data_IF_903333147118
#
_entry.id   IF_903333147118
#
_cell.length_a   1.000
_cell.length_b   1.000
_cell.length_c   1.000
_cell.angle_alpha   90.00
_cell.angle_beta   90.00
_cell.angle_gamma   90.00
#
_symmetry.space_group_name_H-M   'P 1'
#
loop_
_entity.id
_entity.type
_entity.pdbx_description
1 polymer ?
#
# COMPACT_ATOMS: atom_id res chain seq x y z
N UNK A 1 -21.99 1.15 -12.99
CA UNK A 1 -22.62 -0.12 -12.55
C UNK A 1 -21.41 -1.11 -12.49
N UNK A 2 -21.72 -1.47 -11.19
CA UNK A 2 -20.88 -2.65 -11.06
C UNK A 2 -21.24 -4.17 -11.34
N UNK A 3 -20.54 -5.09 -12.02
CA UNK A 3 -20.73 -6.36 -12.44
C UNK A 3 -20.90 -7.46 -11.30
N UNK A 4 -21.91 -7.64 -10.86
CA UNK A 4 -22.24 -8.45 -9.79
C UNK A 4 -21.44 -10.04 -10.51
N UNK A 5 -21.14 -10.88 -9.08
CA UNK A 5 -20.62 -12.40 -9.66
C UNK A 5 -19.33 -12.19 -10.18
N UNK A 6 -18.66 -11.12 -9.72
CA UNK A 6 -17.00 -11.39 -10.25
C UNK A 6 -16.34 -12.03 -9.88
N UNK A 7 -15.42 -13.27 -10.31
CA UNK A 7 -14.47 -13.95 -9.54
C UNK A 7 -12.95 -12.99 -10.17
N UNK A 8 -12.19 -12.61 -8.89
CA UNK A 8 -10.90 -11.61 -9.28
C UNK A 8 -9.77 -11.97 -9.04
N UNK A 9 -9.89 -13.49 -8.77
CA UNK A 9 -8.72 -14.30 -8.14
C UNK A 9 -8.35 -15.63 -9.32
N UNK A 10 -9.02 -15.26 -10.34
CA UNK A 10 -8.86 -15.97 -11.85
C UNK A 10 -7.68 -15.50 -12.33
N UNK A 11 -6.77 -16.01 -13.25
CA UNK A 11 -5.93 -15.44 -14.59
C UNK A 11 -6.94 -14.44 -15.03
N UNK A 12 -6.46 -13.51 -15.56
CA UNK A 12 -6.99 -12.24 -16.34
C UNK A 12 -5.84 -11.72 -17.24
N UNK A 13 -5.91 -11.52 -18.13
CA UNK A 13 -5.18 -10.79 -19.38
C UNK A 13 -6.59 -10.19 -20.69
N UNK A 14 -5.63 -8.87 -20.52
CA UNK A 14 -4.38 -8.05 -20.16
C UNK A 14 -5.00 -8.19 -18.68
N UNK A 15 -3.86 -7.32 -17.69
CA UNK A 15 -3.75 -6.94 -16.31
C UNK A 15 -4.42 -5.83 -16.58
N UNK A 16 -5.79 -5.17 -15.59
CA UNK A 16 -6.25 -4.46 -14.89
C UNK A 16 -6.48 -4.05 -13.75
N UNK A 17 -7.35 -3.00 -13.06
CA UNK A 17 -7.02 -2.51 -11.85
C UNK A 17 -8.20 -3.57 -11.19
N UNK A 18 -7.77 -4.01 -10.00
CA UNK A 18 -8.98 -4.60 -8.87
C UNK A 18 -8.88 -5.47 -9.10
N UNK A 19 -7.87 -6.66 -9.31
CA UNK A 19 -7.64 -8.35 -9.43
C UNK A 19 -7.04 -8.43 -8.54
N UNK A 20 -6.37 -9.95 -8.35
CA UNK A 20 -5.59 -10.63 -7.81
C UNK A 20 -3.82 -10.63 -7.69
N UNK A 21 -3.16 -9.97 -6.85
CA UNK A 21 -1.50 -9.75 -7.64
C UNK A 21 -0.96 -10.54 -6.42
N UNK A 22 0.49 -10.44 -6.05
CA UNK A 22 1.70 -11.08 -5.09
C UNK A 22 2.57 -11.58 -5.70
N UNK A 23 3.44 -11.09 -4.72
CA UNK A 23 5.31 -11.96 -4.43
C UNK A 23 4.85 -12.77 -4.18
N UNK A 24 5.85 -13.95 -5.32
CA UNK A 24 5.71 -15.31 -5.26
C UNK A 24 6.08 -16.04 -3.65
N UNK A 25 6.83 -14.90 -2.66
CA UNK A 25 6.92 -15.94 -1.45
C UNK A 25 5.77 -15.08 -0.70
N UNK A 26 4.70 -14.41 -1.00
CA UNK A 26 4.41 -13.87 0.16
C UNK A 26 2.43 -14.57 -0.50
N UNK A 27 1.20 -14.33 0.38
CA UNK A 27 0.14 -14.72 0.14
C UNK A 27 -0.48 -14.12 -1.31
N UNK A 28 -1.77 -13.19 -1.24
CA UNK A 28 -2.11 -12.41 -2.26
C UNK A 28 -3.15 -11.20 -1.95
N UNK A 29 -2.55 -10.24 -2.70
CA UNK A 29 -3.60 -9.04 -1.95
C UNK A 29 -4.11 -8.57 -3.55
N UNK A 30 -4.74 -7.43 -3.53
CA UNK A 30 -4.71 -6.56 -4.82
C UNK A 30 -4.14 -5.73 -5.56
N UNK A 31 -4.18 -5.61 -7.12
CA UNK A 31 -3.44 -4.90 -8.04
C UNK A 31 -4.76 -3.62 -7.65
N UNK A 32 -3.39 -2.87 -6.91
CA UNK A 32 -4.78 -1.57 -7.33
C UNK A 32 -5.01 -0.35 -8.30
N UNK A 33 -3.52 0.49 -8.89
CA UNK A 33 -3.42 0.54 -10.08
C UNK A 33 -2.27 0.28 -10.91
N UNK A 34 -2.28 1.53 -11.89
CA UNK A 34 -1.21 1.92 -12.77
C UNK A 34 -0.32 3.44 -12.36
N UNK A 35 1.16 2.90 -12.29
CA UNK A 35 1.47 4.03 -11.43
C UNK A 35 2.63 4.91 -12.87
N UNK A 36 3.04 6.03 -12.96
CA UNK A 36 4.13 6.39 -13.39
C UNK A 36 4.89 7.09 -12.47
N UNK A 37 6.18 7.01 -13.22
CA UNK A 37 7.47 7.82 -12.44
C UNK A 37 7.53 8.91 -12.78
N UNK A 38 7.48 9.67 -11.91
CA UNK A 38 7.35 11.48 -12.20
C UNK A 38 8.81 11.84 -12.52
N UNK A 39 10.25 10.88 -12.48
CA UNK A 39 11.69 11.57 -12.30
C UNK A 39 11.96 10.58 -13.49
N UNK A 40 11.08 10.08 -13.96
CA UNK A 40 11.77 9.14 -15.26
C UNK A 40 12.35 10.19 -16.43
N UNK A 41 13.35 10.26 -17.04
CA UNK A 41 13.74 11.04 -18.30
C UNK A 41 12.89 10.27 -19.32
N UNK A 42 12.36 9.09 -19.61
CA UNK A 42 11.19 8.66 -20.05
C UNK A 42 10.38 8.74 -19.42
N UNK A 43 9.00 9.66 -19.85
CA UNK A 43 7.99 9.89 -19.16
C UNK A 43 6.92 8.86 -19.54
N UNK A 44 7.67 7.93 -19.88
CA UNK A 44 6.30 6.45 -20.26
C UNK A 44 6.78 5.22 -19.64
N UNK A 45 7.50 5.20 -18.63
CA UNK A 45 7.56 3.66 -18.22
C UNK A 45 6.52 3.83 -16.87
N UNK A 46 4.94 2.38 -16.95
CA UNK A 46 4.16 2.44 -16.52
C UNK A 46 4.61 1.22 -15.28
N UNK A 47 4.40 1.18 -14.18
CA UNK A 47 4.72 0.08 -12.97
C UNK A 47 2.83 -0.31 -12.69
N UNK A 48 3.04 -1.40 -12.85
CA UNK A 48 1.84 -1.77 -11.43
C UNK A 48 1.74 -1.20 -9.91
N UNK A 49 0.83 -0.83 -9.36
CA UNK A 49 1.22 -0.74 -7.89
C UNK A 49 -0.03 -1.05 -6.81
N UNK A 50 0.99 -1.56 -5.70
CA UNK A 50 -0.06 -2.03 -4.91
C UNK A 50 1.09 -1.57 -3.03
N UNK A 51 -0.03 -2.61 -2.10
CA UNK A 51 1.72 -2.35 -0.94
C UNK A 51 2.35 -3.24 -0.86
N UNK A 52 3.56 -2.66 -0.25
CA UNK A 52 4.75 -2.94 0.01
C UNK A 52 4.62 -4.31 0.61
N UNK A 53 3.90 -5.12 1.05
CA UNK A 53 3.38 -6.24 1.57
C UNK A 53 2.68 -7.13 0.81
N UNK A 54 2.33 -6.65 -0.15
CA UNK A 54 1.77 -7.73 -1.75
C UNK A 54 2.55 -7.77 -2.33
N UNK A 55 3.61 -7.27 -2.72
CA UNK A 55 4.73 -6.98 -3.74
C UNK A 55 6.16 -7.18 -3.67
N UNK A 56 6.18 -6.98 -1.85
CA UNK A 56 8.07 -7.37 -1.45
C UNK A 56 7.65 -8.68 -0.37
N UNK A 57 8.51 -9.76 -0.38
CA UNK A 57 8.93 -11.13 0.23
C UNK A 57 8.66 -10.35 2.14
N UNK A 58 9.13 -9.37 2.17
CA UNK A 58 9.58 -9.09 3.53
C UNK A 58 9.38 -7.30 3.45
N UNK A 59 8.23 -6.50 3.21
CA UNK A 59 8.02 -5.14 3.33
C UNK A 59 9.03 -4.31 4.07
N UNK A 60 9.32 -4.47 5.42
CA UNK A 60 10.52 -4.12 6.19
C UNK A 60 11.53 -4.08 6.05
N UNK A 61 12.24 -5.08 4.67
CA UNK A 61 13.84 -4.95 4.44
C UNK A 61 13.88 -4.12 3.51
N UNK A 62 14.82 -3.35 2.56
CA UNK A 62 15.00 -2.40 2.14
C UNK A 62 14.93 -2.60 0.64
N UNK A 63 14.86 -4.00 0.12
CA UNK A 63 14.79 -4.90 -1.16
C UNK A 63 14.19 -6.43 -0.88
N UNK A 64 13.38 -6.72 -1.99
CA UNK A 64 12.90 -7.95 -1.93
C UNK A 64 13.73 -8.85 -2.44
N UNK A 65 14.15 -10.04 -2.33
CA UNK A 65 14.95 -11.15 -2.80
C UNK A 65 14.18 -11.75 -4.10
N UNK A 66 12.79 -12.64 -3.84
CA UNK A 66 11.99 -12.93 -4.74
C UNK A 66 11.32 -12.05 -5.50
N UNK A 67 11.64 -11.64 -7.01
CA UNK A 67 11.01 -10.62 -7.91
C UNK A 67 9.83 -10.93 -8.28
N UNK A 68 9.48 -12.23 -8.50
CA UNK A 68 8.53 -12.55 -9.20
C UNK A 68 7.34 -12.09 -8.57
N UNK A 69 6.56 -11.72 -9.61
CA UNK A 69 5.17 -11.28 -9.37
C UNK A 69 3.87 -12.18 -9.84
N UNK A 70 2.80 -12.30 -9.00
CA UNK A 70 2.05 -13.81 -9.57
C UNK A 70 0.76 -12.83 -9.99
N UNK A 71 0.19 -13.46 -10.98
CA UNK A 71 -1.64 -13.00 -11.24
C UNK A 71 -2.33 -14.60 -11.80
N UNK A 72 -2.97 -14.52 -11.22
CA UNK A 72 -3.24 -14.42 -9.85
C UNK A 72 -2.46 -14.11 -8.75
N UNK A 73 -2.53 -13.98 -7.30
CA UNK A 73 -1.56 -14.36 -6.13
C UNK A 73 -0.98 -15.54 -5.77
N UNK A 74 0.21 -16.20 -5.33
CA UNK A 74 -0.06 -17.37 -5.17
C UNK A 74 -1.13 -18.07 -4.07
N UNK A 75 -1.56 -17.25 -3.03
CA UNK A 75 -2.47 -17.91 -2.02
C UNK A 75 -4.23 -18.17 -3.14
N UNK A 76 -4.04 -17.30 -4.37
CA UNK A 76 -5.54 -17.53 -5.27
C UNK A 76 -5.24 -18.45 -6.34
N UNK A 77 -3.74 -19.11 -6.34
CA UNK A 77 -3.63 -20.71 -7.32
C UNK A 77 -2.68 -20.03 -8.26
N UNK A 78 -2.20 -19.19 -8.36
CA UNK A 78 -1.38 -17.86 -9.18
C UNK A 78 -0.54 -18.88 -9.37
N UNK A 79 0.35 -19.25 -10.79
CA UNK A 79 1.75 -19.59 -11.17
C UNK A 79 2.40 -19.10 -12.35
N UNK A 80 1.27 -18.34 -13.01
CA UNK A 80 2.31 -17.08 -13.82
C UNK A 80 2.96 -16.09 -13.64
N UNK A 81 4.00 -15.73 -13.80
CA UNK A 81 5.16 -14.30 -13.88
C UNK A 81 4.44 -13.29 -14.37
N UNK A 82 3.51 -12.18 -13.96
CA UNK A 82 2.98 -11.17 -15.01
C UNK A 82 4.08 -9.72 -14.70
N UNK A 83 4.92 -9.54 -13.64
CA UNK A 83 6.04 -8.78 -13.04
C UNK A 83 6.71 -9.15 -12.70
N UNK A 84 7.76 -7.91 -12.13
CA UNK A 84 9.11 -7.91 -11.63
C UNK A 84 9.12 -6.81 -10.78
N UNK A 85 9.55 -7.64 -9.36
CA UNK A 85 9.30 -6.56 -8.31
C UNK A 85 10.41 -5.46 -8.77
N UNK A 86 9.88 -4.07 -8.24
CA UNK A 86 10.87 -3.40 -8.92
C UNK A 86 11.35 -1.85 -7.98
N UNK A 87 11.10 -1.91 -6.90
CA UNK A 87 10.93 -1.18 -5.52
C UNK A 87 9.57 -0.90 -4.74
N UNK A 88 10.07 -0.59 -3.54
CA UNK A 88 9.19 -0.45 -2.16
C UNK A 88 9.42 0.64 -1.30
N UNK A 89 8.55 1.02 -0.86
CA UNK A 89 8.76 2.48 0.37
C UNK A 89 9.10 1.09 2.04
N UNK A 90 10.04 1.14 2.48
CA UNK A 90 10.46 0.36 3.49
C UNK A 90 9.72 0.50 4.88
N UNK A 91 9.20 -0.56 5.22
CA UNK A 91 8.28 -0.75 6.61
C UNK A 91 9.49 -0.67 7.49
N UNK A 92 9.29 0.45 8.64
CA UNK A 92 9.79 0.34 9.88
C UNK A 92 8.86 0.37 11.70
N UNK A 93 8.99 -1.31 11.67
CA UNK A 93 8.71 -1.76 12.52
C UNK A 93 8.99 -1.05 14.01
N UNK A 94 7.88 -1.11 14.98
CA UNK A 94 8.26 -0.70 16.09
C UNK A 94 8.98 -1.38 16.49
N UNK A 95 9.90 -0.03 17.28
CA UNK A 95 11.20 -0.84 18.32
C UNK A 95 12.35 -1.26 17.42
N UNK A 96 12.31 -0.67 16.11
CA UNK A 96 13.54 -1.45 15.42
C UNK A 96 14.62 -0.80 15.93
N UNK A 97 16.07 -1.59 15.56
CA UNK A 97 17.43 -0.98 16.37
C UNK A 97 17.66 -0.19 15.04
N UNK A 98 18.61 1.11 15.83
CA UNK A 98 18.79 2.12 14.44
C UNK A 98 20.14 1.11 14.16
N UNK A 99 20.27 1.06 12.99
CA UNK A 99 22.00 0.50 12.04
C UNK A 99 22.70 1.93 12.27
N UNK A 100 22.30 3.20 12.86
CA UNK A 100 23.26 4.45 13.04
C UNK A 100 24.53 3.82 13.76
N UNK A 101 25.72 4.33 13.13
CA UNK A 101 26.99 3.53 13.92
C UNK A 101 27.42 4.49 15.13
N UNK A 102 27.28 6.17 14.64
CA UNK A 102 27.30 7.46 15.79
C UNK A 102 25.99 6.97 17.24
N UNK A 103 25.07 6.68 16.51
CA UNK A 103 23.66 6.28 17.85
C UNK A 103 24.58 5.38 18.50
N UNK A 104 25.00 3.95 18.10
CA UNK A 104 25.37 2.53 18.69
C UNK A 104 26.37 3.25 19.48
N UNK A 105 27.84 3.93 19.03
CA UNK A 105 28.48 4.50 20.08
C UNK A 105 28.05 4.82 20.72
N UNK A 106 26.95 5.87 20.99
CA UNK A 106 26.21 6.65 21.88
C UNK A 106 25.73 5.69 22.87
N UNK A 107 24.94 4.64 22.71
CA UNK A 107 24.41 3.72 23.81
C UNK A 107 25.17 3.04 24.14
N UNK A 108 26.27 2.17 23.38
CA UNK A 108 27.65 1.63 24.39
C UNK A 108 28.22 2.73 25.51
N UNK A 109 28.48 3.81 25.36
CA UNK A 109 28.95 4.58 25.87
C UNK A 109 28.13 4.63 27.39
N UNK A 110 26.71 5.03 27.03
CA UNK A 110 25.75 4.53 28.28
C UNK A 110 25.38 3.37 28.60
N UNK A 111 25.57 2.49 27.89
CA UNK A 111 25.33 1.08 28.71
C UNK A 111 26.82 0.90 29.51
N UNK A 112 27.86 1.12 29.19
CA UNK A 112 28.98 1.57 29.97
C UNK A 112 29.12 2.02 31.06
N UNK A 113 28.61 3.17 31.77
CA UNK A 113 28.64 4.22 32.40
C UNK A 113 26.90 3.14 33.60
N UNK A 114 26.20 2.45 32.88
CA UNK A 114 25.23 1.97 33.35
C UNK A 114 25.73 0.98 34.43
N UNK A 115 26.61 -0.10 33.37
CA UNK A 115 27.54 -1.10 33.89
C UNK A 115 28.26 -0.26 35.46
N UNK A 116 29.55 0.38 35.16
CA UNK A 116 30.08 1.48 36.51
C UNK A 116 29.76 1.61 37.21
N UNK A 117 28.26 2.16 37.24
CA UNK A 117 27.29 2.65 38.19
C UNK A 117 26.57 1.50 39.13
N UNK A 118 26.93 0.29 38.64
CA UNK A 118 25.94 -1.05 39.00
C UNK A 118 24.52 -1.20 39.17
N UNK A 119 24.14 -0.98 37.70
CA UNK A 119 22.80 -0.20 37.17
C UNK A 119 21.97 -1.73 36.06
N UNK A 120 21.13 -2.08 35.95
CA UNK A 120 20.39 -2.96 35.27
C UNK A 120 19.77 -2.14 33.83
N UNK A 121 20.08 -0.86 33.63
CA UNK A 121 19.56 -0.17 32.74
C UNK A 121 20.25 -0.48 31.25
N UNK A 122 19.24 -0.81 30.18
CA UNK A 122 19.89 -0.68 28.61
C UNK A 122 19.59 0.21 27.95
N UNK A 123 20.67 1.07 27.27
CA UNK A 123 19.93 2.00 26.15
C UNK A 123 20.30 1.04 24.91
N UNK A 124 19.47 1.02 24.32
CA UNK A 124 18.93 0.90 22.67
C UNK A 124 18.62 2.48 21.93
N UNK A 125 19.53 2.50 20.62
CA UNK A 125 18.69 3.24 19.81
C UNK A 125 17.80 3.00 19.08
N UNK A 126 16.60 3.34 19.30
CA UNK A 126 15.65 2.77 18.67
C UNK A 126 15.11 3.67 17.04
N UNK A 127 14.72 3.03 16.21
CA UNK A 127 13.96 4.38 15.09
C UNK A 127 13.14 4.71 15.31
N UNK A 128 12.96 6.07 15.53
CA UNK A 128 11.66 6.95 15.79
C UNK A 128 11.24 7.77 14.63
N UNK A 129 11.24 6.42 13.39
CA UNK A 129 10.42 6.96 11.78
C UNK A 129 8.68 6.51 11.94
N UNK A 130 7.91 7.73 11.89
CA UNK A 130 6.41 7.24 11.68
C UNK A 130 6.67 6.76 10.26
N UNK A 131 5.66 5.59 9.80
CA UNK A 131 5.39 5.43 8.47
C UNK A 131 4.27 5.96 8.00
N UNK A 132 4.31 6.47 6.81
CA UNK A 132 2.90 6.80 6.16
C UNK A 132 2.31 6.37 4.69
N UNK A 133 3.28 5.46 4.65
CA UNK A 133 2.72 4.44 3.09
C UNK A 133 3.36 3.17 3.38
N UNK A 134 2.57 2.42 2.95
CA UNK A 134 2.43 0.97 2.45
C UNK A 134 2.47 1.28 0.92
N UNK A 135 3.66 0.86 0.53
CA UNK A 135 3.17 1.08 -1.29
C UNK A 135 4.39 0.46 -1.95
N UNK A 136 4.36 0.24 -2.90
CA UNK A 136 5.49 -0.75 -4.19
C UNK A 136 4.73 -0.69 -5.21
N UNK A 137 6.02 -0.85 -6.31
CA UNK A 137 6.20 -1.19 -7.68
C UNK A 137 6.47 -1.97 -8.48
N UNK A 138 6.11 -2.72 -9.84
CA UNK A 138 6.54 -3.41 -10.14
C UNK A 138 6.21 -3.39 -11.89
N UNK A 139 7.62 -3.59 -12.55
CA UNK A 139 7.78 -4.15 -13.53
C UNK A 139 6.91 -5.05 -14.54
N UNK A 140 5.86 -4.57 -15.50
CA UNK A 140 5.09 -5.26 -16.16
C UNK A 140 5.79 -5.97 -17.04
N UNK A 141 5.57 -7.21 -17.38
CA UNK A 141 5.79 -8.47 -18.86
C UNK A 141 4.89 -8.76 -19.60
N UNK A 142 3.66 -8.31 -19.55
CA UNK A 142 2.38 -8.92 -20.30
C UNK A 142 1.34 -7.75 -20.25
N UNK A 143 0.28 -7.27 -21.41
CA UNK A 143 -0.40 -6.70 -21.54
C UNK A 143 -1.33 -6.10 -20.48
N UNK A 144 -1.14 -5.33 -20.79
CA UNK A 144 -2.33 -4.55 -19.46
C UNK A 144 -3.19 -3.59 -20.12
N UNK A 145 -4.63 -3.02 -19.52
CA UNK A 145 -5.14 -1.53 -19.71
C UNK A 145 -5.72 -1.11 -18.63
N UNK A 146 -5.74 0.06 -18.95
CA UNK A 146 -6.56 1.00 -17.78
C UNK A 146 -7.79 1.34 -17.68
N UNK A 147 -8.33 0.09 -17.00
CA UNK A 147 -9.83 0.22 -16.35
C UNK A 147 -9.36 -1.10 -15.32
N UNK A 148 -11.15 -0.97 -14.48
CA UNK A 148 -11.16 -1.83 -13.51
C UNK A 148 -11.70 -3.48 -14.18
N UNK A 149 -11.77 -4.10 -13.08
CA UNK A 149 -12.53 -5.62 -13.37
C UNK A 149 -13.63 -5.60 -13.60
N UNK A 150 -14.45 -4.71 -12.61
CA UNK A 150 -15.76 -5.04 -12.10
C UNK A 150 -16.55 -3.77 -11.92
N UNK A 151 -15.39 -2.34 -12.00
CA UNK A 151 -16.42 -1.06 -11.92
C UNK A 151 -16.18 -0.28 -13.33
N UNK A 152 -16.94 0.84 -13.53
CA UNK A 152 -16.20 1.86 -14.15
C UNK A 152 -16.58 3.27 -13.92
N UNK A 153 -14.81 3.78 -12.96
CA UNK A 153 -14.95 4.90 -12.55
C UNK A 153 -13.88 5.76 -13.48
N UNK A 154 -14.84 6.59 -14.28
CA UNK A 154 -14.03 6.92 -16.06
C UNK A 154 -13.05 8.34 -15.06
N UNK A 155 -11.86 8.50 -15.30
CA UNK A 155 -11.02 9.85 -14.94
C UNK A 155 -11.65 11.14 -14.93
N UNK A 156 -12.41 11.42 -15.56
CA UNK A 156 -13.36 12.42 -16.30
C UNK A 156 -14.56 13.09 -14.58
N UNK A 157 -14.27 11.96 -13.68
CA UNK A 157 -15.01 11.65 -12.52
C UNK A 157 -14.44 11.51 -11.45
N UNK A 158 -13.02 11.00 -11.12
CA UNK A 158 -13.06 10.50 -10.21
C UNK A 158 -11.48 10.66 -10.10
N UNK A 159 -10.96 11.27 -9.13
CA UNK A 159 -9.55 11.49 -8.66
C UNK A 159 -9.47 9.86 -7.46
N UNK A 160 -8.14 9.87 -7.89
CA UNK A 160 -6.78 8.73 -6.99
C UNK A 160 -7.05 9.69 -5.49
N UNK A 161 -7.01 8.77 -4.15
CA UNK A 161 -7.08 9.40 -2.85
C UNK A 161 -5.98 8.72 -2.01
N UNK A 162 -5.35 7.26 -2.68
CA UNK A 162 -4.76 6.66 -1.92
C UNK A 162 -5.28 5.01 -2.43
N UNK A 163 -4.59 3.98 -1.54
CA UNK A 163 -4.35 2.52 -1.23
C UNK A 163 -4.79 1.92 0.05
N UNK A 164 -5.75 0.85 0.22
CA UNK A 164 -6.12 0.76 1.21
C UNK A 164 -4.96 -0.25 1.91
N UNK A 165 -4.59 -0.37 3.16
CA UNK A 165 -4.18 -1.17 3.38
C UNK A 165 -4.02 -2.20 4.70
N UNK A 166 -5.01 -1.88 5.80
CA UNK A 166 -5.69 -2.63 6.84
C UNK A 166 -6.87 -2.12 6.91
N UNK A 167 -7.62 -3.20 8.05
CA UNK A 167 -9.07 -2.50 8.38
C UNK A 167 -9.51 -3.75 9.26
N UNK A 168 -10.73 -3.44 9.78
CA UNK A 168 -11.62 -4.25 10.60
C UNK A 168 -13.05 -4.74 9.88
N UNK A 169 -13.86 -5.29 10.97
CA UNK A 169 -15.48 -4.63 10.57
C UNK A 169 -16.16 -3.63 10.98
N UNK A 170 -15.18 -2.85 11.40
CA UNK A 170 -15.96 -1.53 11.71
C UNK A 170 -15.38 0.17 11.16
N UNK A 171 -13.74 -0.62 10.90
CA UNK A 171 -12.93 0.95 10.43
C UNK A 171 -11.64 0.20 9.22
N UNK A 172 -11.55 1.05 8.33
CA UNK A 172 -10.90 0.87 6.76
C UNK A 172 -9.69 1.88 6.82
N UNK A 173 -8.67 1.08 6.68
CA UNK A 173 -7.47 2.54 7.06
C UNK A 173 -7.09 2.74 5.70
N UNK A 174 -6.39 3.63 5.10
CA UNK A 174 -6.47 3.86 4.16
C UNK A 174 -4.14 4.80 3.82
N UNK A 175 -3.48 4.65 2.72
CA UNK A 175 -2.21 5.24 3.14
C UNK A 175 -2.82 6.64 1.63
N UNK A 176 -2.55 7.59 1.86
CA UNK A 176 -2.67 8.91 1.37
C UNK A 176 -2.20 8.83 0.10
N UNK A 177 -2.35 9.10 -1.25
CA UNK A 177 -1.69 9.52 -2.41
C UNK A 177 -0.58 10.68 -2.29
N UNK A 178 -0.72 11.16 -1.11
CA UNK A 178 0.72 12.41 -1.40
C UNK A 178 1.77 11.54 -1.22
N UNK A 179 2.03 10.86 -0.09
CA UNK A 179 3.26 10.42 0.00
C UNK A 179 3.88 9.22 -1.19
N UNK A 180 3.09 8.48 -1.81
CA UNK A 180 3.00 8.13 -2.99
C UNK A 180 3.73 8.88 -3.90
N UNK A 181 3.48 10.23 -4.22
CA UNK A 181 4.15 11.33 -4.89
C UNK A 181 5.34 11.59 -4.24
N UNK A 182 5.54 11.50 -3.06
CA UNK A 182 6.41 12.35 -2.45
C UNK A 182 7.73 10.95 -2.48
N UNK A 183 7.70 10.38 -3.15
CA UNK A 183 8.40 8.89 -3.32
C UNK A 183 8.76 8.85 -4.82
N UNK A 184 7.73 9.98 -5.63
CA UNK A 184 7.87 10.23 -7.26
C UNK A 184 7.08 9.52 -8.37
N UNK A 185 5.71 8.95 -7.64
CA UNK A 185 4.51 7.87 -8.29
C UNK A 185 3.50 8.52 -8.38
N UNK A 186 2.75 8.77 -9.30
CA UNK A 186 1.81 8.98 -9.82
C UNK A 186 0.79 8.17 -10.54
N UNK A 187 -0.72 8.27 -10.07
CA UNK A 187 -1.55 7.19 -10.97
C UNK A 187 -1.77 7.73 -12.17
N UNK A 188 -1.57 6.47 -13.22
CA UNK A 188 -1.64 6.45 -14.46
C UNK A 188 -3.01 7.23 -15.16
N UNK A 189 -2.91 8.34 -15.75
CA UNK A 189 -4.37 8.84 -16.27
C UNK A 189 -5.41 8.91 -15.42
N UNK A 190 -4.97 9.59 -14.50
CA UNK A 190 -5.69 10.14 -13.25
C UNK A 190 -5.54 11.18 -12.69
N UNK A 191 -6.30 11.76 -12.05
CA UNK A 191 -5.90 13.65 -10.83
C UNK A 191 -5.84 12.50 -9.46
N UNK A 192 -5.31 13.69 -8.59
CA UNK A 192 -5.17 13.06 -6.91
C UNK A 192 -5.86 13.87 -6.33
N UNK A 193 -6.14 13.43 -4.99
CA UNK A 193 -7.15 14.69 -4.69
C UNK A 193 -7.21 13.99 -3.28
N UNK A 194 -6.75 14.86 -1.89
CA UNK A 194 -7.23 14.72 -0.51
C UNK A 194 -9.24 14.89 -0.63
N UNK A 195 -9.13 13.88 0.88
CA UNK A 195 -10.79 13.54 0.96
C UNK A 195 -10.78 14.47 2.69
N UNK A 196 -12.11 14.51 2.72
CA UNK A 196 -12.59 15.52 3.75
C UNK A 196 -13.56 14.68 4.62
N UNK A 197 -14.18 14.53 5.93
CA UNK A 197 -15.03 14.08 6.78
C UNK A 197 -16.29 13.97 5.69
N UNK A 198 -16.51 12.97 5.86
CA UNK A 198 -18.36 12.45 5.28
C UNK A 198 -18.16 12.37 3.32
N UNK A 199 -17.19 12.41 3.25
CA UNK A 199 -16.67 12.00 1.17
C UNK A 199 -16.72 10.82 1.18
N UNK A 200 -17.39 10.46 0.27
CA UNK A 200 -17.29 8.78 0.05
C UNK A 200 -16.70 8.40 -0.94
N UNK A 201 -16.10 7.19 -0.47
CA UNK A 201 -14.83 6.73 -1.38
C UNK A 201 -15.45 5.69 -1.73
N UNK A 202 -14.56 5.35 -2.63
CA UNK A 202 -15.16 4.30 -3.83
C UNK A 202 -13.62 3.06 -3.70
N UNK A 203 -13.86 1.98 -3.42
CA UNK A 203 -12.68 0.71 -3.49
C UNK A 203 -12.71 -0.01 -4.61
N UNK A 204 -11.88 -0.95 -5.37
CA UNK A 204 -11.63 -1.69 -6.13
C UNK A 204 -10.70 -3.03 -5.54
N UNK A 205 -11.63 -4.15 -5.18
CA UNK A 205 -10.11 -5.23 -4.89
C UNK A 205 -10.66 -6.55 -5.40
N UNK A 206 -9.63 -7.75 -4.99
CA UNK A 206 -9.63 -8.66 -5.11
C UNK A 206 -10.76 -9.73 -4.23
N UNK A 207 -11.05 -9.20 -3.19
CA UNK A 207 -11.76 -10.05 -2.20
C UNK A 207 -13.46 -9.30 -2.08
N UNK A 208 -13.35 -7.98 -1.46
CA UNK A 208 -14.46 -7.15 -1.72
C UNK A 208 -15.06 -6.83 -2.56
N UNK A 209 -14.49 -7.15 -3.74
CA UNK A 209 -14.69 -6.49 -5.07
C UNK A 209 -15.35 -4.96 -4.62
N UNK A 210 -15.82 -4.06 -5.56
CA UNK A 210 -16.34 -2.94 -5.64
C UNK A 210 -16.97 -2.26 -4.34
N UNK A 211 -16.57 -2.15 -3.32
CA UNK A 211 -17.34 -1.43 -2.30
C UNK A 211 -17.18 0.18 -1.91
N UNK A 212 -18.09 0.88 -1.40
CA UNK A 212 -17.93 2.24 -0.92
C UNK A 212 -18.14 2.51 0.61
N UNK A 213 -17.62 3.55 1.08
CA UNK A 213 -17.51 3.89 2.88
C UNK A 213 -17.36 5.29 2.78
N UNK A 214 -17.90 5.94 3.83
CA UNK A 214 -17.69 7.62 4.02
C UNK A 214 -16.37 7.76 5.10
N UNK A 215 -15.59 8.54 4.90
CA UNK A 215 -14.70 9.11 5.68
C UNK A 215 -14.70 9.50 6.66
N UNK A 216 -14.21 9.47 7.82
CA UNK A 216 -14.82 9.65 9.23
C UNK A 216 -13.40 10.33 9.78
N UNK A 217 -12.07 10.28 9.25
CA UNK A 217 -11.09 11.10 10.23
C UNK A 217 -10.12 11.00 8.93
N UNK A 218 -9.49 12.24 8.78
CA UNK A 218 -8.77 12.32 7.49
C UNK A 218 -7.07 12.80 7.50
N UNK A 219 -6.99 11.84 8.92
CA UNK A 219 -5.51 11.69 9.76
C UNK A 219 -5.79 11.07 11.40
N UNK A 220 -5.23 10.15 11.08
CA UNK A 220 -5.23 9.18 12.25
C UNK A 220 -3.56 8.80 12.50
N UNK A 221 -3.30 8.09 13.75
CA UNK A 221 -2.26 7.50 14.34
C UNK A 221 -2.36 5.82 14.67
N UNK A 222 -2.68 5.18 13.90
CA UNK A 222 -2.57 3.67 13.65
C UNK A 222 -1.62 2.70 14.36
N UNK A 223 -1.38 1.56 14.71
CA UNK A 223 -0.71 0.46 14.88
C UNK A 223 -0.95 -0.55 13.97
N UNK A 224 -0.79 -1.38 13.12
CA UNK A 224 -1.07 -2.29 12.29
C UNK A 224 -0.19 -3.87 12.65
N UNK A 225 -0.84 -4.95 12.61
CA UNK A 225 -0.20 -5.57 12.89
C UNK A 225 0.14 -6.66 11.23
N UNK A 226 1.59 -6.84 10.95
CA UNK A 226 1.69 -7.73 9.66
C UNK A 226 2.51 -8.90 9.82
N UNK A 227 1.58 -9.84 11.23
CA UNK A 227 1.83 -11.24 11.70
C UNK A 227 2.89 -11.09 12.45
N UNK A 228 3.77 -11.07 12.22
CA UNK A 228 5.15 -11.51 13.31
C UNK A 228 5.52 -9.94 13.63
N UNK A 229 5.12 -8.52 13.15
CA UNK A 229 5.59 -7.20 13.81
C UNK A 229 4.74 -6.25 13.92
N UNK A 230 4.50 -5.39 14.70
CA UNK A 230 3.67 -4.54 14.44
C UNK A 230 4.48 -2.88 13.81
N UNK A 231 3.78 -2.30 13.12
CA UNK A 231 4.31 -1.04 12.35
C UNK A 231 3.40 0.38 12.69
N UNK A 232 3.73 1.47 13.27
CA UNK A 232 3.18 2.43 13.52
C UNK A 232 2.76 3.28 12.09
N UNK A 233 1.68 3.61 11.71
CA UNK A 233 1.43 4.45 10.87
C UNK A 233 0.88 6.03 11.77
N UNK A 234 1.33 7.26 10.61
CA UNK A 234 0.66 8.05 10.81
C UNK A 234 0.02 9.08 9.66
N UNK A 235 -0.81 10.04 9.85
CA UNK A 235 -1.55 10.64 8.91
C UNK A 235 -2.24 9.75 7.76
N UNK A 236 -2.78 8.73 8.46
CA UNK A 236 -3.62 7.64 7.21
C UNK A 236 -5.20 8.27 7.54
N UNK A 237 -6.03 8.17 6.56
CA UNK A 237 -7.40 8.11 6.24
C UNK A 237 -8.06 6.66 6.93
N UNK A 238 -9.41 6.89 8.00
CA UNK A 238 -10.10 6.11 8.40
C UNK A 238 -11.24 6.63 7.99
N UNK A 239 -12.35 5.36 7.66
CA UNK A 239 -13.30 5.18 7.37
C UNK A 239 -14.43 4.77 8.23
N UNK A 240 -15.76 5.13 8.23
CA UNK A 240 -16.98 4.77 8.69
C UNK A 240 -17.17 3.48 8.01
N UNK A 241 -17.26 2.04 8.76
CA UNK A 241 -18.14 1.01 8.56
C UNK A 241 -16.51 0.04 7.65
N UNK A 242 -17.06 -0.72 7.02
CA UNK A 242 -15.94 -2.19 6.43
C UNK A 242 -15.88 -1.36 5.00
N UNK A 243 -14.66 -0.93 4.57
CA UNK A 243 -14.29 -0.61 3.00
C UNK A 243 -13.43 -1.90 2.28
N UNK A 244 -12.89 -2.66 3.38
CA UNK A 244 -11.74 -3.29 3.04
C UNK A 244 -11.84 -4.44 3.78
N UNK A 245 -11.66 -5.84 3.01
CA UNK A 245 -11.76 -7.30 3.78
C UNK A 245 -10.40 -7.84 3.21
N UNK A 246 -10.39 -8.66 4.09
CA UNK A 246 -8.70 -9.54 4.32
C UNK A 246 -8.43 -10.02 2.78
N UNK A 247 -7.53 -9.54 2.37
CA UNK A 247 -6.77 -9.81 1.04
C UNK A 247 -7.10 -8.30 0.30
N UNK A 248 -7.79 -7.52 0.40
CA UNK A 248 -8.26 -6.31 -0.50
C UNK A 248 -7.39 -5.60 -0.03
N UNK A 249 -5.83 -5.30 0.75
CA UNK A 249 -4.79 -5.23 0.88
C UNK A 249 -4.03 -4.30 -0.69
N UNK A 250 -4.28 -3.15 -0.89
CA UNK A 250 -3.34 -2.65 -1.88
C UNK A 250 -4.58 -2.49 -2.88
N UNK A 251 -6.01 -2.45 -2.48
CA UNK A 251 -6.78 -1.66 -3.43
C UNK A 251 -6.86 -0.60 -3.31
N UNK A 252 -6.70 0.67 -4.66
CA UNK A 252 -7.14 1.64 -5.15
C UNK A 252 -8.65 2.32 -4.65
N UNK A 253 -8.24 3.06 -3.82
CA UNK A 253 -9.39 4.07 -3.26
C UNK A 253 -9.72 5.35 -4.46
N UNK A 254 -10.67 5.59 -4.66
CA UNK A 254 -10.93 7.01 -5.19
C UNK A 254 -12.01 7.69 -4.88
N UNK A 255 -12.48 8.91 -5.16
CA UNK A 255 -13.04 9.99 -4.90
C UNK A 255 -14.19 10.34 -6.24
N UNK A 256 -15.15 10.54 -5.71
CA UNK A 256 -16.05 11.24 -6.98
C UNK A 256 -15.96 13.18 -6.80
N UNK A 257 -15.52 13.46 -8.12
CA UNK A 257 -15.33 15.25 -8.10
C UNK A 257 -16.56 15.94 -7.68
N UNK A 258 -16.75 16.40 -7.05
CA UNK A 258 -17.89 17.62 -6.59
C UNK A 258 -17.30 18.58 -7.78
N UNK A 259 -18.17 18.43 -9.12
CA UNK A 259 -18.00 19.49 -10.33
C UNK A 259 -18.71 20.53 -9.31
N UNK A 260 -18.52 21.55 -9.21
CA UNK A 260 -19.55 22.81 -8.53
C UNK A 260 -20.15 23.07 -9.28
N UNK A 261 -21.89 22.96 -9.44
CA UNK A 261 -22.66 23.48 -10.44
C UNK A 261 -22.52 25.12 -9.79
N UNK A 262 -22.24 26.01 -10.67
CA UNK A 262 -22.62 27.11 -10.86
C UNK A 262 -23.82 27.71 -10.91
#
# INVERSE_FOLDING_TARGET
TAVKNVNKTTRIRPLVGGISIGNASISAGTLGWFMEKTTSPDKSEVFLGSNAHVLAEEAKNKTSHEKRILQPGDYDGGTEVVAKYYWHKQLHPIGDISECPVSNIVADTLNAISEVLGRKTRFLPVIDELNHIDFAVARMSVPWETRFFDVKLPPSKYSFVGLGFAGSDKVSLLCKQQYIIDEGYRPFGYEVTDVWANDVIHKTGRTSCYSKASVTLTSAYEIVNYGNYYVAFDDVIVTEGKLLSPGDSGSSVWVMEKFLVE
#
